data_IF_477434945206
#
_entry.id   IF_477434945206
#
_cell.length_a   1.000
_cell.length_b   1.000
_cell.length_c   1.000
_cell.angle_alpha   90.00
_cell.angle_beta   90.00
_cell.angle_gamma   90.00
#
_symmetry.space_group_name_H-M   'P 1'
#
loop_
_entity.id
_entity.type
_entity.pdbx_description
1 polymer ?
#
# COMPACT_ATOMS: atom_id res chain seq x y z
N UNK A 1 10.88 -10.95 -10.83
CA UNK A 1 10.99 -12.03 -11.52
C UNK A 1 11.41 -13.44 -10.87
N UNK A 2 10.28 -14.47 -9.90
CA UNK A 2 10.36 -15.11 -9.14
C UNK A 2 11.48 -16.53 -9.88
N UNK A 3 12.57 -17.27 -9.35
CA UNK A 3 13.50 -17.60 -10.24
C UNK A 3 12.94 -19.02 -9.67
N UNK A 4 11.79 -19.87 -11.09
CA UNK A 4 11.49 -21.04 -11.04
C UNK A 4 12.81 -21.78 -11.29
N UNK A 5 13.13 -22.79 -10.58
CA UNK A 5 13.77 -23.44 -10.32
C UNK A 5 13.55 -24.79 -11.10
N UNK A 6 14.12 -25.40 -11.99
CA UNK A 6 13.48 -26.07 -13.33
C UNK A 6 14.32 -27.47 -12.90
N UNK A 7 15.27 -27.29 -11.45
CA UNK A 7 16.00 -29.00 -11.44
C UNK A 7 15.14 -29.94 -10.76
N UNK A 8 15.86 -31.26 -11.55
CA UNK A 8 15.09 -32.77 -10.82
C UNK A 8 15.62 -32.40 -8.82
N UNK A 9 14.42 -33.18 -8.18
CA UNK A 9 14.34 -33.46 -6.85
C UNK A 9 16.10 -33.74 -6.08
N UNK A 10 16.85 -34.41 -6.52
CA UNK A 10 18.06 -34.96 -6.73
C UNK A 10 19.20 -33.82 -6.33
N UNK A 11 19.09 -32.29 -6.60
CA UNK A 11 20.62 -31.52 -6.94
C UNK A 11 20.20 -30.51 -6.07
N UNK A 12 18.77 -30.60 -5.07
CA UNK A 12 18.54 -29.47 -4.10
C UNK A 12 19.68 -29.22 -2.72
N UNK A 13 20.14 -28.01 -3.29
CA UNK A 13 21.17 -27.45 -1.90
C UNK A 13 20.25 -27.46 -0.58
N UNK A 14 21.17 -27.61 0.56
CA UNK A 14 20.68 -27.86 2.00
C UNK A 14 20.23 -25.75 1.86
N UNK A 15 20.17 -25.25 1.78
CA UNK A 15 19.98 -23.88 1.24
C UNK A 15 18.45 -24.01 0.52
N UNK A 16 18.44 -24.60 -0.04
CA UNK A 16 16.82 -25.19 -1.18
C UNK A 16 16.05 -25.04 0.10
N UNK A 17 16.28 -26.42 0.67
CA UNK A 17 15.27 -27.02 1.42
C UNK A 17 14.84 -26.07 2.16
N UNK A 18 15.83 -25.42 3.23
CA UNK A 18 15.60 -24.33 4.35
C UNK A 18 14.64 -23.55 3.25
N UNK A 19 15.10 -22.78 2.18
CA UNK A 19 13.90 -21.77 1.38
C UNK A 19 12.40 -22.34 1.83
N UNK A 20 12.80 -23.82 1.16
CA UNK A 20 11.19 -24.50 1.48
C UNK A 20 10.25 -24.56 2.34
N UNK A 21 11.50 -25.07 3.73
CA UNK A 21 10.99 -25.34 4.96
C UNK A 21 10.43 -23.79 5.17
N UNK A 22 10.68 -22.77 5.15
CA UNK A 22 10.41 -20.92 5.65
C UNK A 22 9.42 -20.71 4.98
N UNK A 23 8.93 -20.86 3.54
CA UNK A 23 8.19 -20.47 2.84
C UNK A 23 6.83 -21.67 3.29
N UNK A 24 6.95 -22.92 3.71
CA UNK A 24 5.84 -24.01 3.90
C UNK A 24 5.43 -23.18 5.18
N UNK A 25 6.10 -22.83 6.50
CA UNK A 25 5.91 -21.95 7.64
C UNK A 25 5.11 -20.78 7.52
N UNK A 26 5.54 -20.13 6.02
CA UNK A 26 5.11 -18.67 6.32
C UNK A 26 3.59 -18.66 5.45
N UNK A 27 3.65 -19.67 4.69
CA UNK A 27 2.01 -20.12 4.02
C UNK A 27 1.30 -20.72 5.39
N UNK A 28 2.08 -21.72 6.12
CA UNK A 28 1.05 -22.09 6.99
C UNK A 28 0.25 -20.96 8.25
N UNK A 29 1.61 -19.55 8.47
CA UNK A 29 0.78 -18.85 9.46
C UNK A 29 0.01 -17.94 8.88
N UNK A 30 0.10 -17.69 7.26
CA UNK A 30 -0.55 -16.76 6.71
C UNK A 30 -2.32 -17.50 6.76
N UNK A 31 -2.40 -18.93 6.69
CA UNK A 31 -3.60 -19.15 6.64
C UNK A 31 -4.38 -19.43 7.95
N UNK A 32 -3.69 -19.90 8.86
CA UNK A 32 -4.05 -20.21 9.98
C UNK A 32 -4.41 -18.98 10.94
N UNK A 33 -3.37 -17.71 10.66
CA UNK A 33 -3.86 -16.07 11.45
C UNK A 33 -5.14 -15.58 11.06
N UNK A 34 -5.89 -15.64 9.77
CA UNK A 34 -7.02 -15.03 8.94
C UNK A 34 -8.39 -15.69 9.51
N UNK A 35 -9.14 -14.70 8.88
CA UNK A 35 -10.59 -14.83 9.24
C UNK A 35 -11.28 -15.67 8.00
N UNK A 36 -11.72 -16.21 7.95
CA UNK A 36 -12.83 -17.03 6.66
C UNK A 36 -12.19 -16.14 5.37
N UNK A 37 -12.78 -14.69 5.72
CA UNK A 37 -13.12 -13.82 4.91
C UNK A 37 -11.53 -13.41 4.45
N UNK A 38 -10.65 -13.54 4.93
CA UNK A 38 -9.55 -12.84 4.66
C UNK A 38 -8.66 -14.03 4.09
N UNK A 39 -8.82 -15.09 4.28
CA UNK A 39 -8.28 -16.02 3.61
C UNK A 39 -8.62 -16.52 1.96
N UNK A 40 -10.14 -16.40 1.97
CA UNK A 40 -10.40 -16.15 0.65
C UNK A 40 -10.30 -15.86 0.01
N UNK A 41 -9.58 -14.67 0.29
CA UNK A 41 -8.53 -13.32 -0.43
C UNK A 41 -8.27 -14.02 -1.23
N UNK A 42 -7.24 -14.33 -0.51
CA UNK A 42 -5.39 -15.01 -0.75
C UNK A 42 -5.54 -16.07 -1.13
N UNK A 43 -6.68 -17.13 -1.14
CA UNK A 43 -6.60 -18.93 -1.66
C UNK A 43 -5.84 -19.31 -2.64
N UNK A 44 -6.29 -18.51 -3.48
CA UNK A 44 -5.47 -18.32 -5.25
C UNK A 44 -4.39 -18.00 -5.19
N UNK A 45 -3.43 -17.39 -4.22
CA UNK A 45 -2.60 -17.31 -4.39
C UNK A 45 -1.19 -18.40 -4.28
N UNK A 46 -0.34 -18.08 -4.98
CA UNK A 46 0.36 -19.58 -4.95
C UNK A 46 1.97 -19.56 -4.38
N UNK A 47 2.34 -18.19 -3.82
CA UNK A 47 3.78 -18.06 -3.39
C UNK A 47 2.96 -17.49 -1.79
N UNK A 48 3.60 -17.72 -0.60
CA UNK A 48 3.81 -16.96 0.88
C UNK A 48 4.12 -15.17 0.40
N UNK A 49 4.96 -14.79 -0.50
CA UNK A 49 5.17 -13.58 -1.00
C UNK A 49 4.16 -12.69 -1.54
N UNK A 50 3.08 -13.79 -2.90
CA UNK A 50 2.22 -13.34 -3.28
C UNK A 50 0.75 -13.19 -2.36
N UNK A 51 0.81 -13.54 -0.95
CA UNK A 51 -0.27 -13.89 -0.13
C UNK A 51 -0.08 -12.70 0.48
N UNK A 52 1.39 -12.30 0.97
CA UNK A 52 1.53 -11.23 1.91
C UNK A 52 1.09 -9.56 1.25
N UNK A 53 1.95 -9.75 0.32
CA UNK A 53 1.76 -8.78 -0.63
C UNK A 53 0.41 -8.43 -0.77
N UNK A 54 -0.53 -9.25 -1.28
CA UNK A 54 -2.10 -8.56 -1.28
C UNK A 54 -3.06 -8.54 -0.17
N UNK A 55 -2.45 -9.37 0.71
CA UNK A 55 -2.34 -8.93 2.02
C UNK A 55 -2.70 -7.24 2.52
N UNK A 56 -1.45 -7.03 2.27
CA UNK A 56 -0.33 -5.91 2.51
C UNK A 56 -1.50 -4.81 1.31
N UNK A 57 -1.73 -4.86 0.31
CA UNK A 57 -2.19 -3.98 -0.26
C UNK A 57 -3.73 -3.55 -0.23
N UNK A 58 -4.47 -4.83 0.57
CA UNK A 58 -5.92 -4.53 0.95
C UNK A 58 -5.99 -4.12 2.26
N UNK A 59 -5.27 -3.65 2.91
CA UNK A 59 -5.40 -3.39 4.30
C UNK A 59 -4.23 -2.07 4.21
N UNK A 60 -3.33 -1.67 3.84
CA UNK A 60 -2.41 -1.11 3.29
C UNK A 60 -2.60 0.16 2.52
N UNK A 61 -3.29 -0.45 1.51
CA UNK A 61 -3.33 0.43 0.28
C UNK A 61 -2.02 -0.43 -0.32
N UNK A 62 -1.95 0.44 -2.17
CA UNK A 62 -0.45 0.59 -2.45
C UNK A 62 0.32 1.94 -2.66
N UNK A 63 1.35 1.83 -1.57
CA UNK A 63 1.75 2.71 -1.31
C UNK A 63 1.85 4.56 -2.70
N UNK A 64 1.68 3.52 -4.12
CA UNK A 64 1.10 4.17 -5.00
C UNK A 64 -0.01 5.38 -4.93
N UNK A 65 -1.07 4.30 -4.34
CA UNK A 65 -2.30 4.91 -3.91
C UNK A 65 -2.18 6.53 -2.99
N UNK A 66 -1.20 6.23 -2.30
CA UNK A 66 -0.96 7.36 -1.17
C UNK A 66 -0.25 8.60 -1.80
N UNK A 67 0.43 8.07 -2.71
CA UNK A 67 1.24 9.25 -3.43
C UNK A 67 0.76 9.79 -4.48
N UNK A 68 -0.04 9.30 -5.45
CA UNK A 68 -1.20 9.89 -5.81
C UNK A 68 -2.23 11.11 -5.43
N UNK A 69 -2.77 10.25 -3.64
CA UNK A 69 -3.71 11.08 -3.47
C UNK A 69 -2.85 12.39 -3.34
N UNK A 70 -1.33 12.50 -2.48
CA UNK A 70 -0.32 13.31 -2.58
C UNK A 70 -0.60 14.28 -3.35
N UNK A 71 -0.66 13.71 -4.74
CA UNK A 71 0.19 14.66 -5.80
C UNK A 71 -1.21 15.40 -6.43
N UNK A 72 -2.45 15.02 -6.48
CA UNK A 72 -4.13 14.96 -6.24
C UNK A 72 -4.25 16.90 -5.39
N UNK A 73 -3.85 16.06 -4.34
CA UNK A 73 -3.78 17.36 -2.90
C UNK A 73 -2.90 18.31 -3.35
N UNK A 74 -1.49 18.40 -3.94
CA UNK A 74 -0.84 19.80 -4.08
C UNK A 74 -1.08 20.16 -5.08
N UNK A 75 -1.58 19.70 -6.23
CA UNK A 75 -1.86 20.35 -7.44
C UNK A 75 -3.45 20.85 -7.25
N UNK A 76 -4.47 20.80 -6.02
CA UNK A 76 -5.18 21.41 -5.93
C UNK A 76 -4.71 22.28 -4.86
N UNK A 77 -3.59 22.45 -3.71
CA UNK A 77 -3.12 23.28 -3.21
C UNK A 77 -2.67 24.30 -3.80
N UNK A 78 -1.80 24.38 -5.04
CA UNK A 78 -1.66 25.06 -6.10
C UNK A 78 -2.04 25.63 -7.11
N UNK A 79 -3.18 25.29 -6.88
CA UNK A 79 -4.47 26.14 -8.21
C UNK A 79 -5.10 26.73 -6.95
N UNK A 80 -5.44 26.56 -5.86
CA UNK A 80 -6.49 27.27 -5.00
C UNK A 80 -6.93 28.89 -5.21
N UNK A 81 -7.69 29.04 -5.45
CA UNK A 81 -8.53 30.27 -5.72
C UNK A 81 -9.96 30.46 -5.54
N UNK A 82 -10.13 31.83 -5.50
CA UNK A 82 -11.43 32.24 -4.98
C UNK A 82 -12.13 31.96 -6.13
N UNK A 83 -13.38 31.54 -5.98
CA UNK A 83 -14.42 31.09 -6.93
C UNK A 83 -15.12 32.36 -6.95
N UNK A 84 -15.77 32.15 -8.51
CA UNK A 84 -16.63 33.67 -8.97
C UNK A 84 -18.37 33.43 -7.68
N UNK A 85 -18.65 33.94 -7.02
CA UNK A 85 -19.68 33.76 -6.28
C UNK A 85 -19.38 33.00 -4.80
N UNK A 86 -18.08 32.60 -4.84
CA UNK A 86 -17.34 31.95 -3.38
C UNK A 86 -17.51 32.84 -2.42
N UNK A 87 -17.83 32.66 -1.36
CA UNK A 87 -17.33 33.42 0.33
C UNK A 87 -16.16 33.22 0.23
N UNK A 88 -15.39 34.12 0.90
CA UNK A 88 -14.15 33.77 1.93
C UNK A 88 -14.12 32.57 2.49
N UNK A 89 -15.19 32.49 3.37
CA UNK A 89 -15.28 31.13 4.18
C UNK A 89 -15.47 29.98 3.68
N UNK A 90 -16.29 29.73 2.25
CA UNK A 90 -16.15 28.74 2.03
C UNK A 90 -14.61 28.38 1.00
N UNK A 91 -14.12 29.67 0.42
CA UNK A 91 -13.05 29.38 0.52
C UNK A 91 -11.79 28.58 1.12
N UNK A 92 -11.77 29.36 2.28
CA UNK A 92 -10.93 28.89 3.61
C UNK A 92 -11.26 27.40 3.81
N UNK A 93 -12.58 26.78 4.24
CA UNK A 93 -12.98 25.26 4.29
C UNK A 93 -11.92 24.83 3.28
N UNK A 94 -12.41 24.76 2.32
CA UNK A 94 -11.81 24.03 0.97
C UNK A 94 -10.43 24.18 1.49
N UNK A 95 -9.77 24.98 1.53
CA UNK A 95 -8.20 25.53 2.18
C UNK A 95 -7.54 24.20 3.04
N UNK A 96 -8.25 24.32 4.08
CA UNK A 96 -8.70 23.88 5.75
C UNK A 96 -8.54 22.14 4.84
N UNK A 97 -9.83 21.89 4.57
CA UNK A 97 -10.06 20.15 3.74
C UNK A 97 -8.77 19.81 3.11
N UNK A 98 -7.78 21.02 2.17
CA UNK A 98 -6.65 20.56 1.39
C UNK A 98 -5.31 20.03 2.05
N UNK A 99 -5.12 21.19 3.27
CA UNK A 99 -4.23 21.13 4.44
C UNK A 99 -4.40 19.91 5.62
N UNK A 100 -5.36 19.73 5.91
CA UNK A 100 -5.45 18.88 6.72
C UNK A 100 -5.54 17.18 5.90
N UNK A 101 -5.97 17.05 4.88
CA UNK A 101 -5.78 16.10 3.89
C UNK A 101 -4.02 16.04 3.83
N UNK A 102 -3.57 16.93 3.39
CA UNK A 102 -1.57 16.56 3.19
C UNK A 102 -1.25 15.62 4.26
N UNK A 103 -1.55 16.96 5.96
CA UNK A 103 -1.10 16.53 7.03
C UNK A 103 -1.60 15.13 7.39
N UNK A 104 -2.65 14.60 6.98
CA UNK A 104 -2.66 13.26 7.67
C UNK A 104 -2.31 12.30 6.50
N UNK A 105 -1.60 12.33 5.15
CA UNK A 105 -0.60 12.12 4.48
C UNK A 105 0.47 12.16 5.04
N UNK A 106 1.00 13.21 6.19
CA UNK A 106 2.57 12.78 6.65
C UNK A 106 3.52 13.75 6.00
N UNK A 107 2.47 14.45 4.66
CA UNK A 107 3.14 16.20 3.77
C UNK A 107 2.96 17.13 5.32
N UNK A 108 4.11 17.55 5.48
CA UNK A 108 4.50 18.77 6.29
C UNK A 108 4.94 19.73 5.34
N UNK A 109 4.07 21.02 5.00
CA UNK A 109 4.74 22.43 4.68
C UNK A 109 5.33 22.69 5.64
N UNK A 110 6.74 23.66 5.71
CA UNK A 110 7.07 24.74 6.55
C UNK A 110 6.39 25.81 6.07
N UNK A 111 6.40 27.14 7.40
CA UNK A 111 6.13 28.22 7.26
C UNK A 111 6.96 28.90 5.80
N UNK A 112 7.94 27.81 5.43
CA UNK A 112 9.26 29.06 4.55
C UNK A 112 8.45 28.92 3.23
N UNK A 113 7.66 27.73 2.89
CA UNK A 113 7.13 26.67 1.74
C UNK A 113 5.78 27.79 1.29
N UNK A 114 5.66 28.80 2.63
CA UNK A 114 3.97 30.20 1.73
C UNK A 114 4.54 31.07 0.89
#
# INVERSE_FOLDING_TARGET
MEAQVTNSKDEWTDEDKEKLSQHSKAKSILCCSLSKKEFNRISACKSAKEMWDKLRLTHEGIDKVKETRIDILVAQYERIQMQSGESIFQMYSRFTDITNGLAGLGKKYETGDM
#
